data_IF_643950332577
#
_entry.id   IF_643950332577
#
_cell.length_a   1.000
_cell.length_b   1.000
_cell.length_c   1.000
_cell.angle_alpha   90.00
_cell.angle_beta   90.00
_cell.angle_gamma   90.00
#
_symmetry.space_group_name_H-M   'P 1'
#
loop_
_entity.id
_entity.type
_entity.pdbx_description
1 polymer ?
#
# COMPACT_ATOMS: atom_id res chain seq x y z
N UNK A 1 19.19 20.44 10.91
CA UNK A 1 19.74 19.21 10.84
C UNK A 1 20.22 18.62 12.04
N UNK A 2 20.72 16.98 12.05
CA UNK A 2 21.44 16.76 13.16
C UNK A 2 23.08 16.66 13.08
N UNK A 3 23.51 16.99 13.84
CA UNK A 3 24.79 17.43 14.18
C UNK A 3 26.06 16.00 14.63
N UNK A 4 25.92 15.31 13.44
CA UNK A 4 27.04 14.27 13.50
C UNK A 4 28.43 14.50 13.65
N UNK A 5 29.38 14.44 14.46
CA UNK A 5 30.65 14.39 14.50
C UNK A 5 31.11 13.23 13.88
N UNK A 6 31.06 13.12 12.49
CA UNK A 6 31.70 12.41 11.69
C UNK A 6 33.71 11.58 12.45
N UNK A 7 34.22 12.43 12.47
CA UNK A 7 35.46 12.00 13.46
C UNK A 7 34.84 11.02 14.33
N UNK A 8 33.93 11.08 14.91
CA UNK A 8 33.99 9.94 15.86
C UNK A 8 32.99 9.48 16.20
N UNK A 9 33.01 8.94 14.75
CA UNK A 9 31.49 8.18 14.49
C UNK A 9 31.96 6.79 13.82
N UNK A 10 31.29 6.00 14.06
CA UNK A 10 31.52 4.20 13.52
C UNK A 10 30.37 4.32 12.85
N UNK A 11 30.99 4.08 11.83
CA UNK A 11 29.73 3.80 10.34
C UNK A 11 29.71 2.21 10.14
N UNK A 12 28.25 1.77 10.24
CA UNK A 12 28.30 0.78 9.85
C UNK A 12 26.96 0.42 8.59
N UNK A 13 27.64 -0.32 7.77
CA UNK A 13 26.50 -0.93 6.66
C UNK A 13 25.92 -1.84 6.35
N UNK A 14 25.02 -2.03 6.54
CA UNK A 14 24.29 -3.88 6.25
C UNK A 14 23.96 -4.12 5.09
N UNK A 15 24.54 -4.81 4.33
CA UNK A 15 23.26 -5.49 3.00
C UNK A 15 22.91 -6.51 3.82
N UNK A 16 21.61 -6.81 3.33
CA UNK A 16 19.77 -7.36 4.21
C UNK A 16 19.60 -7.77 3.21
N UNK A 17 20.00 -9.69 3.42
CA UNK A 17 19.02 -10.64 2.48
C UNK A 17 18.18 -11.07 3.47
N UNK A 18 17.15 -12.21 2.67
CA UNK A 18 15.93 -12.70 3.77
C UNK A 18 16.49 -13.46 4.48
N UNK A 19 17.67 -14.25 4.90
CA UNK A 19 18.42 -15.36 5.69
C UNK A 19 19.32 -14.51 6.64
N UNK A 20 20.25 -13.78 6.12
CA UNK A 20 21.58 -13.30 6.67
C UNK A 20 21.84 -11.73 6.18
N UNK A 21 22.42 -11.17 6.95
CA UNK A 21 22.88 -10.04 7.05
C UNK A 21 24.70 -9.88 7.29
N UNK A 22 24.77 -9.34 5.96
CA UNK A 22 26.56 -9.04 6.03
C UNK A 22 26.44 -7.86 6.78
N UNK A 23 28.00 -7.74 7.42
CA UNK A 23 28.06 -6.51 7.78
C UNK A 23 29.37 -5.81 7.88
N UNK A 24 29.56 -4.90 7.43
CA UNK A 24 31.10 -4.15 7.68
C UNK A 24 30.81 -2.37 8.51
N UNK A 25 31.86 -2.24 9.48
CA UNK A 25 32.16 -1.72 10.31
C UNK A 25 33.20 -0.83 10.34
N UNK A 26 33.52 0.76 10.15
CA UNK A 26 34.53 1.51 10.11
C UNK A 26 34.59 2.97 10.25
N UNK A 27 35.95 3.70 10.58
CA UNK A 27 35.75 4.71 11.58
C UNK A 27 36.09 6.01 9.62
N UNK A 28 35.79 7.17 10.00
CA UNK A 28 35.83 8.08 9.19
C UNK A 28 37.38 8.09 8.32
N UNK A 29 38.67 6.85 8.84
CA UNK A 29 39.50 6.93 8.37
C UNK A 29 39.72 5.73 7.58
N UNK A 30 38.57 4.95 7.19
CA UNK A 30 38.41 3.56 6.79
C UNK A 30 38.98 2.75 7.68
N UNK A 31 39.50 2.76 8.75
CA UNK A 31 39.74 1.34 9.67
C UNK A 31 39.18 0.70 9.95
N UNK A 32 38.94 -0.54 9.25
CA UNK A 32 37.96 -2.18 9.74
C UNK A 32 37.85 -2.38 11.31
N UNK A 33 36.81 -2.14 12.13
CA UNK A 33 36.33 -2.89 12.98
C UNK A 33 35.71 -4.05 12.84
N UNK A 34 34.74 -4.08 11.95
CA UNK A 34 33.49 -5.61 11.50
C UNK A 34 33.42 -5.61 10.08
N UNK A 35 33.72 -7.33 10.18
CA UNK A 35 33.74 -7.63 8.72
C UNK A 35 32.75 -9.03 8.95
N UNK A 36 31.64 -8.97 9.09
CA UNK A 36 30.60 -10.17 9.88
C UNK A 36 29.51 -10.32 9.21
N UNK A 37 29.18 -11.74 8.97
CA UNK A 37 27.79 -11.98 8.55
C UNK A 37 26.67 -12.83 9.99
N UNK A 38 25.40 -11.72 9.83
CA UNK A 38 24.45 -12.56 10.96
C UNK A 38 23.36 -13.25 10.49
N UNK A 39 23.11 -13.87 11.53
CA UNK A 39 21.21 -14.54 10.73
C UNK A 39 20.43 -13.03 10.63
N UNK A 40 19.47 -12.94 9.82
CA UNK A 40 18.10 -11.97 9.92
C UNK A 40 17.33 -12.36 10.56
N UNK A 41 17.51 -12.78 11.81
CA UNK A 41 16.37 -13.12 12.98
C UNK A 41 17.08 -12.23 14.22
N UNK A 42 16.28 -12.44 15.13
CA UNK A 42 16.46 -12.01 16.97
C UNK A 42 17.99 -12.31 17.35
N UNK A 43 18.63 -13.81 16.93
CA UNK A 43 19.59 -13.89 17.90
C UNK A 43 20.63 -13.57 17.23
N UNK A 44 20.59 -13.07 15.59
CA UNK A 44 21.86 -12.46 15.03
C UNK A 44 21.39 -10.96 15.20
N UNK A 45 20.74 -10.47 15.53
CA UNK A 45 20.30 -9.14 16.05
C UNK A 45 21.09 -8.82 17.36
N UNK A 46 21.00 -9.85 18.16
CA UNK A 46 21.74 -9.61 18.82
C UNK A 46 23.12 -9.63 19.28
N UNK A 47 23.40 -10.56 18.19
CA UNK A 47 25.05 -11.09 18.34
C UNK A 47 25.55 -9.21 17.97
N UNK A 48 24.73 -8.71 16.63
CA UNK A 48 25.18 -7.54 15.94
C UNK A 48 25.34 -6.37 16.61
N UNK A 49 24.19 -6.42 17.78
CA UNK A 49 24.15 -5.34 18.33
C UNK A 49 25.43 -5.14 19.85
N UNK A 50 25.94 -6.47 20.21
CA UNK A 50 26.84 -6.56 21.18
C UNK A 50 27.94 -6.83 20.62
N UNK A 51 28.25 -7.16 19.36
CA UNK A 51 29.73 -6.81 18.99
C UNK A 51 29.75 -5.16 18.45
N UNK A 52 28.84 -4.52 17.78
CA UNK A 52 28.93 -3.10 17.71
C UNK A 52 29.39 -2.48 19.24
N UNK A 53 28.51 -2.93 20.48
CA UNK A 53 28.88 -2.09 21.89
C UNK A 53 30.31 -2.69 22.19
N UNK A 54 30.61 -4.11 22.16
CA UNK A 54 32.18 -3.86 22.50
C UNK A 54 32.97 -3.17 21.86
N UNK A 55 32.91 -2.91 20.50
CA UNK A 55 33.70 -2.08 19.59
C UNK A 55 33.59 -1.10 20.26
N UNK A 56 32.24 -0.41 20.06
CA UNK A 56 32.35 1.14 20.84
C UNK A 56 32.86 1.32 22.26
N UNK A 57 33.02 0.29 23.07
CA UNK A 57 34.40 -0.04 24.42
C UNK A 57 35.02 0.55 24.16
N UNK A 58 35.73 -0.24 23.54
CA UNK A 58 37.37 -0.85 23.41
C UNK A 58 37.59 0.72 22.94
N UNK A 59 37.06 1.27 21.83
CA UNK A 59 37.84 2.48 20.52
C UNK A 59 36.99 3.86 21.52
N UNK A 60 37.01 4.41 22.72
CA UNK A 60 37.18 5.34 23.42
C UNK A 60 36.76 6.86 22.54
N UNK A 61 37.29 7.15 21.66
CA UNK A 61 37.48 8.08 20.15
C UNK A 61 36.22 7.94 19.83
N UNK A 62 35.29 6.81 19.71
CA UNK A 62 34.11 7.00 19.00
C UNK A 62 33.11 7.00 19.86
N UNK A 63 31.84 7.63 19.90
CA UNK A 63 31.11 7.98 21.07
C UNK A 63 29.70 8.17 19.79
N UNK A 64 29.52 8.04 18.60
CA UNK A 64 28.09 8.00 17.89
C UNK A 64 28.76 6.74 17.15
N UNK A 65 27.33 6.07 16.63
CA UNK A 65 27.16 5.10 16.09
C UNK A 65 26.14 5.44 14.91
N UNK A 66 26.34 5.05 13.32
CA UNK A 66 25.57 5.59 12.42
C UNK A 66 25.76 4.06 11.39
N UNK A 67 24.12 4.04 11.43
CA UNK A 67 23.99 2.54 10.71
C UNK A 67 23.31 3.04 9.29
N UNK A 68 23.78 2.31 8.05
CA UNK A 68 23.21 2.19 6.85
C UNK A 68 22.66 0.89 6.44
N UNK A 69 21.20 0.54 6.32
CA UNK A 69 20.74 -0.56 5.71
C UNK A 69 20.33 0.05 3.95
N UNK A 70 20.46 -0.88 3.36
CA UNK A 70 19.84 -1.11 1.81
C UNK A 70 18.28 -1.54 2.64
N UNK A 71 17.57 -0.46 2.03
CA UNK A 71 16.07 -0.54 1.88
C UNK A 71 15.55 -2.39 1.04
N UNK A 72 15.94 -3.30 1.31
CA UNK A 72 15.47 -4.76 0.37
C UNK A 72 14.09 -4.74 0.91
N UNK A 73 13.14 -4.77 0.35
CA UNK A 73 11.63 -5.23 0.56
C UNK A 73 11.70 -4.47 2.39
N UNK A 74 10.88 -5.99 2.51
CA UNK A 74 10.90 -5.92 3.87
C UNK A 74 11.50 -6.66 4.92
N UNK A 75 12.72 -7.32 4.21
CA UNK A 75 13.58 -7.98 5.10
C UNK A 75 14.41 -7.18 6.04
N UNK A 76 14.61 -5.66 5.94
CA UNK A 76 15.02 -4.88 5.92
C UNK A 76 14.58 -4.12 7.46
N UNK A 77 13.22 -4.09 7.42
CA UNK A 77 12.04 -3.18 8.54
C UNK A 77 12.42 -4.05 9.59
N UNK A 78 12.64 -5.39 10.21
CA UNK A 78 12.78 -5.94 11.41
C UNK A 78 14.25 -5.09 12.25
N UNK A 79 14.94 -5.32 11.31
CA UNK A 79 16.34 -5.20 12.11
C UNK A 79 16.91 -3.50 11.99
N UNK A 80 16.06 -2.87 11.49
CA UNK A 80 16.25 -1.46 11.20
C UNK A 80 15.33 -1.41 12.67
N UNK A 81 14.27 -1.92 12.77
CA UNK A 81 13.44 -1.50 13.86
C UNK A 81 13.93 -1.67 15.31
N UNK A 82 14.93 -2.88 15.21
CA UNK A 82 15.89 -3.49 16.24
C UNK A 82 16.60 -3.10 16.59
N UNK A 83 17.23 -2.38 15.87
CA UNK A 83 18.74 -1.37 15.89
C UNK A 83 18.50 -0.24 16.60
N UNK A 84 17.25 0.49 16.03
CA UNK A 84 16.69 2.11 16.36
C UNK A 84 16.15 2.06 17.75
N UNK A 85 15.70 0.61 18.11
CA UNK A 85 15.12 1.39 19.67
C UNK A 85 15.83 0.08 20.41
N UNK A 86 17.17 -0.18 20.36
CA UNK A 86 18.20 -0.93 21.04
C UNK A 86 18.98 -0.26 21.99
N UNK A 87 18.81 -0.69 22.98
CA UNK A 87 18.74 0.28 25.05
C UNK A 87 20.26 -0.44 24.84
N UNK A 88 21.12 -1.53 24.47
CA UNK A 88 22.72 -1.29 24.19
C UNK A 88 23.45 -0.69 23.64
N UNK A 89 22.73 0.06 22.11
CA UNK A 89 23.22 1.08 21.69
C UNK A 89 23.10 2.77 21.54
N UNK A 90 22.11 2.75 23.06
CA UNK A 90 21.25 4.16 23.14
C UNK A 90 22.98 5.13 23.53
N UNK A 91 23.65 4.64 24.48
CA UNK A 91 24.86 5.30 24.87
C UNK A 91 25.47 5.72 24.06
N UNK A 92 25.75 5.14 22.87
CA UNK A 92 26.39 5.61 21.53
C UNK A 92 25.60 6.03 20.46
N UNK A 93 24.78 6.88 21.10
CA UNK A 93 24.08 8.03 19.91
C UNK A 93 23.42 7.16 18.66
N UNK A 94 22.39 5.97 18.39
CA UNK A 94 22.45 5.03 17.00
C UNK A 94 21.48 5.82 15.88
N UNK A 95 21.86 6.27 15.40
CA UNK A 95 21.21 7.01 13.96
C UNK A 95 21.26 5.96 12.87
N UNK A 96 20.31 5.21 12.53
CA UNK A 96 19.78 4.07 11.97
C UNK A 96 18.87 5.04 10.29
N UNK A 97 19.71 4.46 9.45
CA UNK A 97 18.95 5.18 7.67
C UNK A 97 18.73 4.21 7.09
N UNK A 98 17.10 4.21 6.40
CA UNK A 98 17.70 2.93 4.99
C UNK A 98 17.62 3.73 4.00
N UNK A 99 18.52 3.01 2.83
CA UNK A 99 18.93 3.54 2.05
C UNK A 99 17.93 2.94 0.44
N UNK A 100 17.50 3.84 -0.70
CA UNK A 100 17.05 3.18 -1.32
C UNK A 100 17.53 2.06 -2.40
N UNK A 101 17.77 1.12 -2.55
CA UNK A 101 18.03 0.12 -3.36
C UNK A 101 19.03 0.79 -4.91
N UNK A 102 18.23 1.90 -5.22
CA UNK A 102 18.29 2.20 -6.60
C UNK A 102 19.83 3.51 -6.07
N UNK A 103 19.61 4.15 -5.00
CA UNK A 103 20.92 5.10 -4.70
C UNK A 103 21.76 4.26 -4.26
N UNK A 104 21.76 2.97 -3.51
CA UNK A 104 23.12 2.22 -3.25
C UNK A 104 23.77 1.73 -4.54
N UNK A 105 22.44 0.85 -5.49
CA UNK A 105 23.22 0.80 -6.74
C UNK A 105 23.80 1.63 -7.46
N UNK A 106 23.37 2.97 -7.32
CA UNK A 106 24.03 3.87 -8.15
C UNK A 106 25.55 4.58 -8.06
N UNK A 107 25.27 4.39 -6.26
CA UNK A 107 26.70 4.96 -5.34
C UNK A 107 27.79 3.59 -5.32
N UNK A 108 27.30 2.35 -5.79
CA UNK A 108 28.44 1.35 -6.39
C UNK A 108 29.01 1.66 -7.58
N UNK A 109 28.33 1.85 -8.27
CA UNK A 109 28.93 2.39 -10.02
C UNK A 109 29.87 3.37 -10.25
N UNK A 110 30.10 4.04 -8.73
CA UNK A 110 31.25 5.27 -8.74
C UNK A 110 32.56 4.34 -8.56
N UNK A 111 32.42 2.91 -8.16
CA UNK A 111 33.81 1.96 -7.47
C UNK A 111 33.83 0.91 -8.57
N UNK A 112 34.82 1.62 -9.72
CA UNK A 112 35.42 0.65 -10.87
C UNK A 112 35.93 -0.61 -10.57
N UNK A 113 36.00 -1.73 -10.84
CA UNK A 113 36.54 -3.44 -10.77
C UNK A 113 36.23 -3.46 -9.32
N UNK A 114 35.41 -2.98 -8.79
CA UNK A 114 35.38 -3.90 -7.41
C UNK A 114 34.04 -4.75 -7.48
N UNK A 115 34.37 -6.54 -7.06
CA UNK A 115 34.09 -7.64 -7.31
C UNK A 115 32.59 -7.32 -6.55
N UNK A 116 31.53 -8.18 -6.87
CA UNK A 116 30.06 -7.86 -6.44
C UNK A 116 29.96 -9.25 -5.09
N UNK A 117 30.37 -8.97 -4.09
CA UNK A 117 30.46 -9.43 -3.11
C UNK A 117 29.02 -9.20 -1.47
N UNK A 118 28.52 -10.08 -0.82
CA UNK A 118 28.07 -9.40 0.16
C UNK A 118 28.96 -8.11 1.32
N UNK A 119 30.22 -8.85 1.32
CA UNK A 119 30.99 -8.18 2.43
C UNK A 119 31.41 -6.78 1.61
N UNK A 120 31.31 -6.70 0.26
CA UNK A 120 32.05 -5.43 -0.55
C UNK A 120 30.71 -4.37 -0.08
N UNK A 121 29.67 -4.83 -0.45
CA UNK A 121 27.99 -4.68 -0.70
C UNK A 121 27.60 -3.58 0.65
N UNK A 122 28.02 -4.70 1.79
CA UNK A 122 28.28 -3.58 3.32
C UNK A 122 29.14 -2.79 3.51
N UNK A 123 30.53 -2.98 3.09
CA UNK A 123 31.37 -1.95 3.11
C UNK A 123 30.93 -0.75 2.14
N UNK A 124 30.71 -0.42 1.01
CA UNK A 124 29.61 0.33 -0.04
C UNK A 124 28.67 1.30 0.83
N UNK A 125 27.95 0.11 1.63
CA UNK A 125 26.76 1.13 2.21
C UNK A 125 27.53 1.75 3.47
N UNK A 126 28.13 0.91 3.91
CA UNK A 126 29.08 2.04 5.08
C UNK A 126 29.79 3.20 5.10
N UNK A 127 29.91 2.96 3.45
CA UNK A 127 31.31 4.18 3.12
C UNK A 127 30.22 5.15 2.42
N UNK A 128 29.15 4.99 2.31
CA UNK A 128 27.53 5.81 2.18
C UNK A 128 27.50 6.62 3.24
N UNK A 129 27.29 6.00 4.24
CA UNK A 129 27.16 7.08 5.49
C UNK A 129 28.61 7.79 5.67
N UNK A 130 29.48 6.89 5.61
CA UNK A 130 30.94 7.97 6.01
C UNK A 130 30.85 9.26 4.93
N UNK A 131 30.73 9.00 3.62
CA UNK A 131 30.55 10.17 2.83
C UNK A 131 29.65 11.09 2.44
N UNK A 132 28.50 11.20 4.27
CA UNK A 132 27.81 11.92 4.14
C UNK A 132 26.51 11.92 3.50
N UNK A 133 26.26 11.10 2.50
CA UNK A 133 25.24 11.00 1.92
C UNK A 133 23.95 11.02 2.51
N UNK A 134 23.94 10.38 3.77
CA UNK A 134 22.79 10.05 4.50
C UNK A 134 22.39 11.49 5.05
N UNK A 135 22.82 12.72 4.75
CA UNK A 135 22.65 13.92 5.76
C UNK A 135 21.42 14.81 4.80
N UNK A 136 20.66 13.96 3.45
CA UNK A 136 19.42 14.62 3.15
C UNK A 136 18.41 13.51 3.38
N UNK A 137 19.10 12.15 4.28
CA UNK A 137 17.86 11.19 4.40
C UNK A 137 17.15 10.99 5.94
N UNK A 138 16.37 10.96 6.30
CA UNK A 138 15.64 11.04 7.49
C UNK A 138 16.17 9.87 8.12
N UNK A 139 16.30 9.46 9.43
CA UNK A 139 16.77 7.81 10.39
C UNK A 139 15.44 7.62 10.10
N UNK A 140 15.25 6.52 10.43
CA UNK A 140 14.63 5.43 10.62
C UNK A 140 13.08 5.82 11.70
N UNK A 141 11.80 6.04 11.06
CA UNK A 141 10.79 6.83 12.42
C UNK A 141 10.31 5.47 12.76
N UNK A 142 10.92 4.46 13.17
CA UNK A 142 10.17 3.57 13.68
C UNK A 142 8.87 2.96 12.88
N UNK A 143 8.31 1.84 13.50
CA UNK A 143 6.95 0.98 13.07
C UNK A 143 5.52 1.57 12.83
N UNK A 144 5.87 2.90 12.85
CA UNK A 144 4.11 3.54 12.98
C UNK A 144 3.76 3.82 11.22
N UNK A 145 5.04 4.50 10.92
CA UNK A 145 5.12 5.01 9.32
C UNK A 145 5.09 3.62 8.20
N UNK A 146 5.68 2.21 9.29
CA UNK A 146 5.86 0.94 8.16
C UNK A 146 3.77 0.55 8.29
N UNK A 147 2.84 0.70 9.43
CA UNK A 147 1.85 0.50 9.76
C UNK A 147 1.09 1.03 8.83
N UNK A 148 1.12 2.25 8.49
CA UNK A 148 0.30 3.27 8.06
C UNK A 148 0.55 2.78 6.06
N UNK A 149 1.97 2.25 6.07
CA UNK A 149 2.58 2.35 4.65
C UNK A 149 1.60 1.29 3.91
N UNK A 150 2.06 -0.20 5.10
CA UNK A 150 1.21 -1.32 4.56
C UNK A 150 -0.35 -1.20 4.82
N UNK A 151 -1.01 -0.37 5.47
CA UNK A 151 -2.53 -0.12 5.42
C UNK A 151 -3.10 0.74 3.95
N UNK A 152 -2.14 1.94 3.78
CA UNK A 152 -2.59 2.39 2.54
C UNK A 152 -2.54 1.84 1.28
N UNK A 153 -1.53 1.05 1.38
CA UNK A 153 -1.09 -0.35 0.44
C UNK A 153 -2.22 -1.31 -0.01
N UNK A 154 -2.27 -2.22 1.19
CA UNK A 154 -3.62 -2.61 1.22
C UNK A 154 -4.94 -2.60 0.69
N UNK A 155 -5.09 -0.90 0.54
CA UNK A 155 -6.18 0.03 0.61
C UNK A 155 -5.94 -0.04 -0.81
N UNK A 156 -5.34 0.43 -1.53
CA UNK A 156 -4.48 0.70 -2.77
C UNK A 156 -5.27 -0.84 -3.63
N UNK A 157 -4.13 -1.75 -3.19
CA UNK A 157 -4.71 -3.15 -3.82
C UNK A 157 -6.35 -3.32 -3.71
N UNK A 158 -6.97 -3.35 -2.64
CA UNK A 158 -8.12 -3.92 -2.86
C UNK A 158 -8.88 -2.50 -3.59
N UNK A 159 -9.02 -1.59 -3.85
CA UNK A 159 -9.64 -0.79 -4.77
C UNK A 159 -9.23 -1.06 -6.33
N UNK A 160 -8.25 -1.45 -6.55
CA UNK A 160 -7.81 -2.15 -7.85
C UNK A 160 -8.50 -4.01 -7.98
N UNK A 161 -8.66 -4.30 -6.99
CA UNK A 161 -9.43 -5.55 -7.01
C UNK A 161 -10.74 -5.22 -7.22
N UNK A 162 -11.46 -4.32 -7.23
CA UNK A 162 -12.62 -3.80 -7.38
C UNK A 162 -12.55 -3.11 -8.94
N UNK A 163 -11.87 -2.56 -9.23
CA UNK A 163 -11.74 -2.14 -11.02
C UNK A 163 -11.64 -3.50 -11.37
N UNK A 164 -10.45 -4.36 -11.48
CA UNK A 164 -10.83 -5.46 -12.08
C UNK A 164 -11.83 -6.30 -12.07
N UNK A 165 -12.91 -6.50 -11.15
CA UNK A 165 -14.22 -7.19 -11.08
C UNK A 165 -14.90 -6.45 -11.96
N UNK A 166 -14.97 -5.26 -12.22
CA UNK A 166 -16.17 -4.26 -12.88
C UNK A 166 -15.76 -4.22 -14.42
N UNK A 167 -14.14 -4.37 -14.65
CA UNK A 167 -14.07 -4.55 -16.02
C UNK A 167 -14.04 -5.87 -16.39
N UNK A 168 -13.89 -7.06 -15.70
CA UNK A 168 -14.84 -7.94 -16.21
C UNK A 168 -16.35 -8.00 -15.98
N UNK A 169 -16.79 -7.57 -15.25
CA UNK A 169 -18.20 -7.56 -15.50
C UNK A 169 -18.65 -7.04 -16.93
N UNK A 170 -18.25 -5.57 -17.57
CA UNK A 170 -18.46 -4.95 -18.54
C UNK A 170 -19.08 -6.61 -19.27
N UNK A 171 -18.27 -7.19 -19.73
CA UNK A 171 -18.61 -8.14 -21.15
C UNK A 171 -19.86 -8.88 -20.44
N UNK A 172 -20.17 -9.72 -19.19
CA UNK A 172 -21.08 -10.25 -18.69
C UNK A 172 -22.40 -9.01 -18.56
N UNK A 173 -22.28 -8.20 -18.06
CA UNK A 173 -23.40 -7.88 -18.20
C UNK A 173 -23.94 -6.89 -20.11
N UNK A 174 -22.60 -6.78 -20.97
CA UNK A 174 -23.24 -6.59 -22.08
C UNK A 174 -24.15 -8.11 -23.07
N UNK A 175 -23.52 -8.82 -22.63
CA UNK A 175 -23.98 -9.87 -23.01
C UNK A 175 -25.64 -10.42 -22.45
N UNK A 176 -25.46 -10.24 -21.22
CA UNK A 176 -27.12 -10.43 -20.55
C UNK A 176 -27.85 -9.05 -21.26
N UNK A 177 -27.51 -8.23 -20.87
CA UNK A 177 -28.10 -7.01 -21.32
C UNK A 177 -27.96 -5.78 -21.99
N UNK A 178 -27.50 -5.99 -23.23
CA UNK A 178 -27.07 -5.59 -24.58
C UNK A 178 -27.08 -3.53 -24.10
N UNK A 179 -28.10 -3.41 -24.27
CA UNK A 179 -28.44 -2.01 -24.01
C UNK A 179 -27.77 -1.03 -22.94
N UNK A 180 -28.83 -1.87 -22.03
CA UNK A 180 -27.98 -1.23 -20.64
C UNK A 180 -26.79 -0.60 -19.98
N UNK A 181 -26.15 -0.89 -21.02
CA UNK A 181 -24.64 -0.78 -20.80
C UNK A 181 -24.17 0.77 -21.50
N UNK A 182 -25.10 0.67 -23.01
CA UNK A 182 -24.50 1.86 -24.13
C UNK A 182 -25.50 3.02 -23.77
N UNK A 183 -25.98 2.84 -23.21
CA UNK A 183 -26.96 4.06 -22.64
C UNK A 183 -26.61 5.39 -21.99
N UNK A 184 -26.41 6.57 -22.26
CA UNK A 184 -25.44 7.69 -21.72
C UNK A 184 -26.17 8.37 -20.97
N UNK A 185 -26.26 9.32 -20.75
CA UNK A 185 -27.21 10.83 -19.75
C UNK A 185 -28.26 10.62 -19.37
N UNK A 186 -29.49 10.91 -20.08
CA UNK A 186 -30.90 10.92 -18.77
C UNK A 186 -31.15 9.65 -19.70
N UNK A 187 -30.77 8.86 -20.42
CA UNK A 187 -31.42 7.96 -20.88
C UNK A 187 -31.18 6.59 -20.09
N UNK A 188 -30.16 6.66 -18.72
CA UNK A 188 -29.37 6.26 -17.79
C UNK A 188 -30.94 5.08 -16.70
N UNK A 189 -31.34 4.31 -16.88
CA UNK A 189 -32.17 4.04 -15.68
C UNK A 189 -31.33 4.04 -14.16
N UNK A 190 -29.85 4.00 -14.21
CA UNK A 190 -29.44 4.09 -13.24
C UNK A 190 -28.39 5.09 -13.27
N UNK A 191 -27.75 5.71 -12.13
CA UNK A 191 -26.80 6.78 -12.08
C UNK A 191 -25.61 6.08 -12.22
N UNK A 192 -25.40 4.64 -11.49
CA UNK A 192 -24.56 3.83 -11.21
C UNK A 192 -25.32 1.92 -11.64
N UNK A 193 -24.32 1.52 -12.54
CA UNK A 193 -24.65 -0.30 -12.55
C UNK A 193 -24.25 -0.88 -11.37
N UNK A 194 -23.22 0.13 -10.52
CA UNK A 194 -22.59 -0.95 -9.57
C UNK A 194 -24.02 -0.94 -8.11
N UNK A 195 -25.02 0.34 -8.49
CA UNK A 195 -25.62 0.46 -6.99
C UNK A 195 -26.76 -0.56 -6.73
N UNK A 196 -27.63 -0.31 -5.62
CA UNK A 196 -28.03 -1.32 -5.02
C UNK A 196 -29.36 -1.96 -5.67
N UNK A 197 -29.80 -0.85 -6.25
CA UNK A 197 -30.82 -1.28 -7.37
C UNK A 197 -30.97 -2.10 -8.67
N UNK A 198 -29.61 -1.37 -9.38
CA UNK A 198 -29.13 -1.93 -10.66
C UNK A 198 -28.69 -3.24 -10.69
N UNK A 199 -27.75 -3.81 -9.10
CA UNK A 199 -27.68 -5.10 -9.08
C UNK A 199 -28.25 -5.82 -8.89
N UNK A 200 -29.61 -5.45 -8.20
CA UNK A 200 -30.87 -6.18 -8.01
C UNK A 200 -31.61 -7.29 -9.26
N UNK A 201 -31.85 -5.79 -10.06
CA UNK A 201 -32.57 -5.72 -11.46
C UNK A 201 -31.11 -7.25 -12.04
N UNK A 202 -29.70 -6.61 -12.09
CA UNK A 202 -29.27 -7.54 -12.68
C UNK A 202 -28.77 -8.83 -12.29
N UNK A 203 -29.40 -9.38 -11.10
CA UNK A 203 -29.15 -10.76 -10.50
C UNK A 203 -30.16 -11.34 -10.15
N UNK A 204 -31.39 -10.46 -9.81
CA UNK A 204 -32.71 -11.22 -9.67
C UNK A 204 -33.40 -11.59 -11.02
N UNK A 205 -33.06 -10.61 -11.71
CA UNK A 205 -33.84 -11.19 -13.51
C UNK A 205 -33.22 -11.62 -13.99
N UNK A 206 -33.49 -13.21 -14.79
CA UNK A 206 -33.09 -14.31 -15.41
C UNK A 206 -32.39 -13.06 -16.59
N UNK A 207 -32.96 -12.73 -16.96
CA UNK A 207 -33.23 -12.02 -18.52
C UNK A 207 -34.14 -10.44 -18.65
N UNK A 208 -33.56 -9.85 -19.64
CA UNK A 208 -34.49 -8.79 -19.85
C UNK A 208 -36.00 -8.89 -20.05
N UNK A 209 -36.33 -10.29 -20.64
CA UNK A 209 -37.71 -10.87 -20.80
C UNK A 209 -38.35 -10.35 -19.92
N UNK A 210 -38.13 -11.16 -18.86
CA UNK A 210 -38.70 -11.03 -17.28
C UNK A 210 -39.08 -9.34 -16.76
N UNK A 211 -38.18 -8.43 -17.09
CA UNK A 211 -38.46 -7.44 -16.73
C UNK A 211 -39.84 -6.44 -17.91
N UNK A 212 -39.49 -7.16 -18.99
CA UNK A 212 -41.15 -6.66 -20.09
C UNK A 212 -42.04 -7.30 -19.09
N UNK A 213 -42.53 -8.32 -19.03
CA UNK A 213 -43.28 -9.58 -18.47
C UNK A 213 -44.12 -9.17 -17.42
N UNK A 214 -43.05 -8.56 -17.00
CA UNK A 214 -43.84 -8.31 -14.90
C UNK A 214 -44.23 -6.84 -15.35
N UNK A 215 -45.70 -7.12 -14.27
CA UNK A 215 -46.43 -5.92 -14.36
C UNK A 215 -45.86 -4.51 -13.60
N UNK A 216 -46.25 -3.62 -14.30
CA UNK A 216 -45.54 -2.32 -14.18
C UNK A 216 -45.94 -1.87 -12.76
N UNK A 217 -46.81 -2.10 -11.55
CA UNK A 217 -46.78 -1.76 -10.06
C UNK A 217 -45.66 -2.36 -9.82
N UNK A 218 -45.67 -3.58 -10.12
CA UNK A 218 -44.64 -4.77 -9.72
C UNK A 218 -42.88 -4.63 -9.35
N UNK A 219 -42.94 -3.70 -10.69
CA UNK A 219 -41.93 -3.40 -11.39
C UNK A 219 -41.62 -2.11 -10.24
N UNK A 220 -42.50 -0.94 -10.19
CA UNK A 220 -41.84 -0.59 -9.23
C UNK A 220 -41.97 -0.66 -8.06
N UNK A 221 -42.51 -1.64 -7.34
CA UNK A 221 -42.88 -1.80 -6.30
C UNK A 221 -41.17 -2.24 -5.78
N UNK A 222 -40.61 -3.01 -6.89
CA UNK A 222 -39.43 -3.93 -6.80
C UNK A 222 -38.23 -2.74 -6.60
N UNK A 223 -38.19 -2.04 -7.83
CA UNK A 223 -37.30 -0.67 -7.58
C UNK A 223 -37.07 0.28 -6.58
N UNK A 224 -38.50 0.80 -6.04
CA UNK A 224 -38.62 1.51 -4.53
C UNK A 224 -37.49 0.81 -3.73
N UNK A 225 -38.15 -0.54 -3.46
CA UNK A 225 -37.61 -1.52 -2.11
C UNK A 225 -36.26 -1.75 -2.04
N UNK A 226 -35.52 -2.15 -3.39
CA UNK A 226 -34.27 -2.32 -3.92
C UNK A 226 -33.56 -0.77 -3.62
N UNK A 227 -33.97 0.15 -4.26
CA UNK A 227 -33.44 1.48 -4.12
C UNK A 227 -33.40 2.05 -2.65
N UNK A 228 -34.15 1.40 -2.13
CA UNK A 228 -34.54 1.96 -0.76
C UNK A 228 -35.32 3.57 -0.90
N UNK A 229 -35.97 3.60 -1.57
CA UNK A 229 -36.79 4.57 -2.02
C UNK A 229 -35.86 5.82 -2.27
N UNK A 230 -34.52 5.79 -2.97
CA UNK A 230 -33.50 6.43 -3.30
C UNK A 230 -33.76 6.97 -4.55
N UNK A 231 -34.67 6.58 -5.66
CA UNK A 231 -34.66 6.50 -6.78
C UNK A 231 -35.85 7.67 -6.96
N UNK A 232 -35.46 9.01 -7.19
CA UNK A 232 -36.31 10.02 -7.22
C UNK A 232 -37.98 10.45 -8.48
N UNK A 233 -37.32 9.50 -9.47
CA UNK A 233 -38.58 9.40 -10.59
C UNK A 233 -38.60 7.86 -10.70
N UNK A 234 -39.33 6.75 -10.16
CA UNK A 234 -39.20 5.51 -10.51
C UNK A 234 -40.25 4.61 -11.91
N UNK A 235 -40.95 5.99 -11.66
CA UNK A 235 -41.88 5.96 -13.27
C UNK A 235 -40.53 6.25 -14.44
N UNK A 236 -40.16 7.21 -14.59
CA UNK A 236 -39.30 7.45 -15.60
C UNK A 236 -37.97 6.60 -15.44
N UNK A 237 -37.65 5.43 -14.34
CA UNK A 237 -36.78 4.66 -14.29
C UNK A 237 -37.17 3.28 -14.71
N UNK A 238 -38.50 2.94 -14.45
CA UNK A 238 -39.01 1.76 -14.90
C UNK A 238 -39.51 2.01 -16.62
N UNK A 239 -39.64 3.17 -16.70
CA UNK A 239 -39.72 3.75 -18.55
C UNK A 239 -38.77 2.98 -19.15
N UNK A 240 -37.73 4.06 -19.14
CA UNK A 240 -36.32 3.51 -19.07
C UNK A 240 -35.75 2.44 -19.39
N UNK A 241 -35.83 1.32 -17.98
CA UNK A 241 -35.28 0.13 -18.05
C UNK A 241 -36.53 -0.53 -18.84
N UNK A 242 -37.22 -0.22 -18.95
CA UNK A 242 -37.76 -1.89 -19.80
C UNK A 242 -37.95 -1.34 -21.19
N UNK A 243 -37.45 0.17 -21.78
CA UNK A 243 -36.76 0.41 -23.20
C UNK A 243 -35.90 0.08 -23.61
N UNK A 244 -34.92 -0.11 -22.39
CA UNK A 244 -33.37 -0.79 -22.57
C UNK A 244 -33.38 -2.35 -22.72
N UNK A 245 -34.34 -3.14 -22.12
CA UNK A 245 -34.91 -4.47 -22.39
C UNK A 245 -35.33 -5.06 -23.72
N UNK A 246 -36.29 -3.76 -23.99
CA UNK A 246 -37.11 -4.33 -25.23
C UNK A 246 -35.74 -4.26 -26.55
N UNK A 247 -34.80 -3.27 -26.07
CA UNK A 247 -34.03 -3.13 -27.60
C UNK A 247 -32.81 -3.84 -27.46
N UNK A 248 -32.40 -4.64 -26.20
CA UNK A 248 -31.41 -5.54 -26.09
C UNK A 248 -31.66 -7.04 -27.15
N UNK A 249 -30.86 -6.99 -27.15
CA UNK A 249 -30.44 -8.84 -27.65
C UNK A 249 -30.88 -9.94 -26.87
N UNK A 250 -31.64 -10.86 -27.56
CA UNK A 250 -32.00 -12.45 -26.78
C UNK A 250 -30.94 -13.20 -26.73
N UNK A 251 -30.60 -13.84 -25.86
CA UNK A 251 -29.54 -14.92 -25.57
C UNK A 251 -31.04 -15.61 -25.71
N UNK A 252 -30.21 -17.19 -25.88
CA UNK A 252 -30.54 -18.95 -25.50
C UNK A 252 -30.69 -19.17 -24.31
N UNK A 253 -31.20 -19.42 -23.69
CA UNK A 253 -31.80 -19.73 -22.10
C UNK A 253 -30.86 -20.61 -21.49
N UNK A 254 -30.42 -21.33 -21.81
CA UNK A 254 -29.03 -21.90 -21.14
C UNK A 254 -27.56 -20.74 -20.74
N UNK A 255 -27.48 -19.60 -21.96
CA UNK A 255 -26.68 -18.74 -21.47
C UNK A 255 -26.67 -17.57 -20.36
N UNK A 256 -28.26 -17.48 -19.86
CA UNK A 256 -28.54 -16.75 -18.86
C UNK A 256 -28.13 -17.11 -17.43
N UNK A 257 -28.15 -17.84 -17.34
CA UNK A 257 -27.64 -18.76 -16.21
C UNK A 257 -26.54 -18.68 -15.52
N UNK A 258 -25.34 -19.08 -16.10
CA UNK A 258 -23.99 -18.74 -16.15
C UNK A 258 -23.82 -17.36 -15.31
N UNK A 259 -24.57 -16.19 -16.56
CA UNK A 259 -24.11 -15.56 -16.73
C UNK A 259 -24.82 -14.14 -15.10
N UNK A 260 -25.79 -15.29 -14.78
CA UNK A 260 -26.36 -14.54 -13.33
C UNK A 260 -25.76 -14.79 -12.82
N UNK A 261 -24.91 -16.17 -12.51
CA UNK A 261 -24.42 -16.72 -11.27
C UNK A 261 -22.98 -16.15 -11.26
N UNK A 262 -22.27 -15.69 -12.58
CA UNK A 262 -20.93 -15.05 -12.53
C UNK A 262 -21.12 -13.47 -12.21
N UNK A 263 -22.12 -12.72 -12.54
CA UNK A 263 -22.61 -11.20 -12.05
C UNK A 263 -22.72 -11.37 -10.73
N UNK A 264 -23.62 -12.02 -10.26
CA UNK A 264 -24.15 -12.29 -8.38
C UNK A 264 -22.34 -12.09 -7.92
N UNK A 265 -21.75 -13.01 -8.37
CA UNK A 265 -20.17 -13.26 -7.59
C UNK A 265 -19.31 -12.01 -7.78
N UNK A 266 -19.55 -11.51 -9.10
CA UNK A 266 -18.24 -10.53 -8.90
C UNK A 266 -19.71 -9.23 -8.24
N UNK A 267 -20.47 -9.13 -7.78
CA UNK A 267 -21.22 -8.15 -6.70
C UNK A 267 -20.77 -8.35 -5.32
N UNK A 268 -20.78 -9.73 -5.23
CA UNK A 268 -20.62 -10.06 -3.74
C UNK A 268 -18.81 -9.74 -3.60
N UNK A 269 -18.48 -10.33 -4.34
CA UNK A 269 -16.97 -9.83 -3.97
C UNK A 269 -16.35 -8.27 -4.25
N UNK A 270 -17.37 -7.33 -4.65
CA UNK A 270 -17.28 -5.76 -4.96
C UNK A 270 -17.95 -5.58 -3.80
N UNK A 271 -18.88 -6.09 -3.54
CA UNK A 271 -19.44 -5.78 -1.62
C UNK A 271 -18.06 -5.83 -0.90
N UNK A 272 -17.63 -6.89 -0.67
CA UNK A 272 -16.82 -7.72 0.43
C UNK A 272 -15.45 -6.62 0.29
N UNK A 273 -14.92 -6.36 -0.86
CA UNK A 273 -13.94 -5.33 -1.00
C UNK A 273 -14.31 -3.79 -0.79
N UNK A 274 -15.67 -3.52 -0.60
CA UNK A 274 -15.74 -1.86 -0.27
C UNK A 274 -15.88 -2.01 1.49
N UNK A 275 -16.65 -3.51 1.52
CA UNK A 275 -16.54 -3.40 3.18
C UNK A 275 -15.09 -3.06 4.29
N UNK A 276 -14.16 -3.89 3.29
CA UNK A 276 -12.65 -3.93 3.94
C UNK A 276 -11.97 -2.99 3.65
N UNK A 277 -12.27 -2.07 2.77
CA UNK A 277 -11.77 -0.80 2.64
C UNK A 277 -12.60 0.25 3.44
N UNK A 278 -13.49 0.27 3.87
CA UNK A 278 -14.23 1.07 5.06
C UNK A 278 -13.27 0.58 6.62
N UNK A 279 -13.07 -0.98 6.97
CA UNK A 279 -12.48 -0.74 7.90
C UNK A 279 -11.21 -0.59 7.66
N UNK A 280 -10.34 -1.20 6.58
CA UNK A 280 -9.08 -0.09 6.25
C UNK A 280 -8.72 0.91 7.10
N UNK A 281 -9.74 2.05 6.04
CA UNK A 281 -9.48 3.51 6.32
C UNK A 281 -9.81 3.65 7.87
N UNK A 282 -10.73 3.13 8.28
CA UNK A 282 -10.93 3.62 10.21
C UNK A 282 -9.48 3.01 11.04
N UNK A 283 -8.95 2.15 10.16
CA UNK A 283 -7.21 1.52 11.07
C UNK A 283 -6.44 2.87 10.56
N UNK A 284 -6.39 3.31 8.98
CA UNK A 284 -5.37 4.24 8.94
C UNK A 284 -5.84 5.67 9.73
N UNK A 285 -7.01 5.75 10.00
CA UNK A 285 -7.50 6.80 10.72
C UNK A 285 -6.90 7.06 12.58
N UNK A 286 -7.34 5.90 13.12
CA UNK A 286 -6.28 5.89 14.40
C UNK A 286 -5.20 5.71 14.08
N UNK A 287 -4.27 4.90 13.11
CA UNK A 287 -2.70 4.99 12.90
C UNK A 287 -2.14 6.61 12.80
N UNK A 288 -3.05 7.35 12.16
CA UNK A 288 -2.44 8.67 11.66
C UNK A 288 -3.17 9.88 13.18
N UNK A 289 -4.16 9.58 13.90
CA UNK A 289 -3.92 9.85 15.11
C UNK A 289 -3.31 9.82 16.25
N UNK A 290 -2.74 8.68 16.07
CA UNK A 290 -1.78 7.90 16.94
C UNK A 290 -0.35 8.24 16.97
N UNK A 291 -0.21 9.36 15.55
CA UNK A 291 1.12 9.71 15.01
C UNK A 291 0.97 11.27 15.77
N UNK A 292 -0.03 11.64 14.93
CA UNK A 292 -0.26 13.17 15.02
C UNK A 292 -1.92 13.70 14.91
N UNK A 293 -2.19 13.97 16.04
CA UNK A 293 -3.56 13.93 16.15
C UNK A 293 -4.26 15.48 15.22
N UNK A 294 -3.32 16.46 14.98
CA UNK A 294 -3.69 17.46 13.91
C UNK A 294 -3.33 17.43 12.65
N UNK A 295 -2.56 16.29 12.26
CA UNK A 295 -1.79 16.72 11.00
C UNK A 295 -3.28 15.81 10.19
N UNK A 296 -4.01 15.20 10.37
CA UNK A 296 -4.93 14.66 9.78
C UNK A 296 -6.52 16.35 9.58
N UNK A 297 -6.52 16.60 10.69
CA UNK A 297 -7.77 18.17 10.45
C UNK A 297 -6.58 19.01 9.73
N UNK A 298 -5.39 19.39 9.90
CA UNK A 298 -4.75 20.59 9.16
C UNK A 298 -4.51 20.28 7.63
N UNK A 299 -4.44 18.94 7.35
CA UNK A 299 -4.92 18.48 5.75
C UNK A 299 -6.03 18.44 4.71
N UNK A 300 -7.25 17.75 6.00
CA UNK A 300 -8.11 17.93 5.71
C UNK A 300 -8.66 19.35 5.72
N UNK A 301 -8.73 20.90 6.19
CA UNK A 301 -8.67 21.94 6.12
C UNK A 301 -8.09 22.26 4.97
N UNK A 302 -7.65 21.87 4.20
CA UNK A 302 -7.30 22.57 2.87
C UNK A 302 -8.28 22.40 1.77
N UNK A 303 -8.62 23.18 1.09
CA UNK A 303 -9.61 22.78 -0.19
C UNK A 303 -9.46 22.38 -0.89
N UNK A 304 -9.93 21.19 -1.42
CA UNK A 304 -9.58 20.01 -2.11
C UNK A 304 -8.66 18.20 -1.67
N UNK A 305 -8.75 18.67 -0.54
CA UNK A 305 -8.05 17.54 -0.15
C UNK A 305 -8.94 16.91 1.06
N UNK A 306 -9.85 15.71 0.39
CA UNK A 306 -10.49 14.96 1.03
C UNK A 306 -9.79 13.66 1.94
N UNK A 307 -10.08 12.75 2.94
CA UNK A 307 -9.34 11.88 3.89
C UNK A 307 -8.86 11.17 2.66
N UNK A 308 -9.20 10.64 1.31
CA UNK A 308 -8.51 9.53 0.40
C UNK A 308 -7.06 10.42 -0.10
N UNK A 309 -7.49 11.87 0.23
CA UNK A 309 -5.81 12.50 -0.80
C UNK A 309 -4.92 12.93 0.53
N UNK A 310 -5.61 12.82 1.89
CA UNK A 310 -4.37 12.87 2.56
C UNK A 310 -3.55 11.26 2.83
N UNK A 311 -4.32 10.47 2.79
CA UNK A 311 -3.44 8.99 2.53
C UNK A 311 -2.65 8.79 1.43
N UNK A 312 -3.05 9.67 0.23
CA UNK A 312 -2.25 9.42 -1.25
C UNK A 312 -1.43 10.09 -0.68
N UNK A 313 -0.85 11.67 -0.65
CA UNK A 313 -0.24 12.29 0.14
C UNK A 313 1.58 12.26 0.99
N UNK A 314 0.42 10.78 1.68
CA UNK A 314 2.00 10.35 2.33
C UNK A 314 2.83 9.36 1.64
N UNK A 315 2.14 9.12 1.19
CA UNK A 315 3.25 7.96 -0.09
C UNK A 315 4.33 8.65 -0.85
N UNK A 316 4.26 10.41 -1.25
CA UNK A 316 4.58 10.67 -1.98
C UNK A 316 5.88 11.31 -1.55
N UNK A 317 5.74 11.76 0.73
CA UNK A 317 7.28 11.68 1.70
C UNK A 317 7.92 10.70 1.83
N UNK A 318 7.78 9.15 1.50
CA UNK A 318 7.97 8.04 1.43
C UNK A 318 8.69 7.48 1.08
N UNK A 319 8.83 8.15 -0.30
CA UNK A 319 9.40 7.69 -1.40
C UNK A 319 11.19 8.56 -1.67
N UNK A 320 11.33 9.28 -0.92
CA UNK A 320 12.40 9.90 -0.91
C UNK A 320 13.66 9.46 0.27
#
# INVERSE_FOLDING_TARGET
MLKINYMSTLFVGIDVSSKTNAVYAMDFEENKYISSSFGNNQPGADQLVTMIAQCMHKHKNLDTVLIVLESTSVYSVHISNFLSASEVLMPYRPYVFCVNPKAASNYRKSYIGMEKTDPTDAYLIADFGRVGRTKKLEPWRGGQFISLKRLTRHRMHLSECITREKTYMVSNLYLKFSELQLLEGDDKPFGSLYGAASSAVLTEFLSPQEIIDMPEEDLLTFLAQKSRNRISDLSKTSELLRKAARDSYRLGKCMYEPLNISLASSFNCIHAYQKEIKLIEQAIEKCINGMNPNALVILQSIPGIGPIDVYKRQRTNTMI
#
